data_IF_241779026696
#
_entry.id   IF_241779026696
#
_cell.length_a   1.000
_cell.length_b   1.000
_cell.length_c   1.000
_cell.angle_alpha   90.00
_cell.angle_beta   90.00
_cell.angle_gamma   90.00
#
_symmetry.space_group_name_H-M   'P 1'
#
loop_
_entity.id
_entity.type
_entity.pdbx_description
1 polymer ?
#
# COMPACT_ATOMS: atom_id res chain seq x y z
N UNK A 1 -23.33 19.48 -16.53
CA UNK A 1 -23.21 19.20 -14.98
C UNK A 1 -22.93 17.39 -15.62
N UNK A 2 -21.65 17.29 -14.82
CA UNK A 2 -21.02 16.10 -14.87
C UNK A 2 -21.70 14.75 -14.35
N UNK A 3 -21.87 13.76 -15.01
CA UNK A 3 -22.43 12.69 -14.42
C UNK A 3 -21.85 11.59 -14.63
N UNK A 4 -21.94 10.69 -13.50
CA UNK A 4 -20.99 9.18 -13.41
C UNK A 4 -22.20 8.61 -14.11
N UNK A 5 -21.45 7.94 -15.06
CA UNK A 5 -22.65 7.03 -15.55
C UNK A 5 -23.12 5.61 -14.39
N UNK A 6 -24.65 5.27 -14.69
CA UNK A 6 -25.11 4.47 -13.32
C UNK A 6 -24.60 3.03 -13.27
N UNK A 7 -24.11 2.80 -14.40
CA UNK A 7 -23.14 1.64 -14.65
C UNK A 7 -21.81 1.48 -13.21
N UNK A 8 -21.07 2.50 -13.38
CA UNK A 8 -20.25 2.70 -12.30
C UNK A 8 -20.65 2.73 -11.47
N UNK A 9 -21.57 3.78 -11.02
CA UNK A 9 -22.36 3.07 -9.60
C UNK A 9 -22.59 2.57 -8.94
N UNK A 10 -23.24 1.05 -9.78
CA UNK A 10 -23.72 0.18 -9.56
C UNK A 10 -22.48 -1.19 -9.12
N UNK A 11 -21.53 -1.15 -9.81
CA UNK A 11 -20.04 -1.39 -9.28
C UNK A 11 -19.70 -1.40 -8.32
N UNK A 12 -19.57 -0.05 -8.03
CA UNK A 12 -19.02 0.77 -6.24
C UNK A 12 -19.83 0.20 -5.48
N UNK A 13 -21.13 -0.03 -5.82
CA UNK A 13 -22.26 -0.54 -4.55
C UNK A 13 -22.08 -1.51 -4.24
N UNK A 14 -21.21 -2.76 -5.37
CA UNK A 14 -21.01 -4.09 -4.64
C UNK A 14 -19.59 -4.44 -4.15
N UNK A 15 -18.47 -3.35 -4.12
CA UNK A 15 -17.51 -3.65 -3.95
C UNK A 15 -17.24 -3.29 -2.55
N UNK A 16 -16.50 -3.88 -1.68
CA UNK A 16 -15.81 -3.86 -0.06
C UNK A 16 -15.73 -2.64 -0.34
N UNK A 17 -15.50 -1.96 1.33
CA UNK A 17 -15.71 -0.29 1.50
C UNK A 17 -14.12 -0.06 0.71
N UNK A 18 -12.81 -0.70 1.16
CA UNK A 18 -11.41 -0.28 0.76
C UNK A 18 -11.63 -0.06 -0.79
N UNK A 19 -12.29 -1.19 -1.81
CA UNK A 19 -12.22 -1.24 -3.05
C UNK A 19 -13.20 -0.08 -3.20
N UNK A 20 -14.25 0.54 -2.80
CA UNK A 20 -15.05 1.21 -3.35
C UNK A 20 -14.09 2.65 -2.70
N UNK A 21 -13.22 3.09 -2.22
CA UNK A 21 -12.33 4.45 -1.95
C UNK A 21 -11.69 4.39 -3.30
N UNK A 22 -10.70 3.25 -3.37
CA UNK A 22 -10.15 2.98 -4.63
C UNK A 22 -10.68 3.52 -5.97
N UNK A 23 -11.79 2.88 -6.50
CA UNK A 23 -12.55 2.90 -7.31
C UNK A 23 -13.31 4.07 -7.68
N UNK A 24 -13.80 5.10 -6.55
CA UNK A 24 -13.82 6.41 -6.44
C UNK A 24 -12.34 7.36 -7.10
N UNK A 25 -11.45 7.14 -5.89
CA UNK A 25 -10.50 7.83 -6.37
C UNK A 25 -10.05 8.00 -8.20
N UNK A 26 -10.18 6.70 -8.73
CA UNK A 26 -10.30 6.44 -10.36
C UNK A 26 -11.21 7.21 -10.97
N UNK A 27 -12.43 6.95 -10.37
CA UNK A 27 -13.72 7.86 -11.18
C UNK A 27 -13.71 9.26 -11.15
N UNK A 28 -13.22 9.59 -10.19
CA UNK A 28 -13.04 11.29 -10.00
C UNK A 28 -12.54 11.16 -10.76
N UNK A 29 -10.80 10.77 -10.76
CA UNK A 29 -9.65 11.63 -11.98
C UNK A 29 -10.28 11.17 -13.66
N UNK A 30 -10.96 9.86 -13.84
CA UNK A 30 -11.73 9.84 -15.16
C UNK A 30 -12.82 10.88 -15.43
N UNK A 31 -13.37 10.96 -14.46
CA UNK A 31 -14.91 12.22 -14.87
C UNK A 31 -14.08 13.60 -14.76
N UNK A 32 -13.36 13.97 -13.29
CA UNK A 32 -13.13 15.33 -13.15
C UNK A 32 -14.22 15.70 -12.12
N UNK A 33 -14.72 14.92 -11.43
CA UNK A 33 -15.51 15.22 -10.15
C UNK A 33 -15.16 14.79 -9.18
N UNK A 34 -15.79 15.62 -8.26
CA UNK A 34 -14.76 15.49 -6.77
C UNK A 34 -15.78 14.36 -6.05
N UNK A 35 -14.67 13.52 -4.85
CA UNK A 35 -15.22 12.22 -4.68
C UNK A 35 -16.88 12.29 -3.22
N UNK A 36 -16.67 13.82 -2.99
CA UNK A 36 -17.63 14.09 -2.25
C UNK A 36 -18.93 13.93 -2.99
N UNK A 37 -19.18 14.13 -4.29
CA UNK A 37 -20.25 14.10 -5.35
C UNK A 37 -20.67 13.21 -5.61
N UNK A 38 -19.28 12.36 -5.82
CA UNK A 38 -19.62 10.79 -6.47
C UNK A 38 -20.18 10.00 -5.11
N UNK A 39 -19.75 10.53 -3.91
CA UNK A 39 -20.61 9.55 -2.46
C UNK A 39 -22.23 10.06 -2.13
N UNK A 40 -22.41 11.47 -2.44
CA UNK A 40 -23.90 11.88 -2.72
C UNK A 40 -24.63 11.05 -3.64
N UNK A 41 -23.71 10.66 -4.96
CA UNK A 41 -24.77 10.15 -6.16
C UNK A 41 -24.77 8.31 -5.93
N UNK A 42 -24.06 8.07 -5.08
CA UNK A 42 -23.94 6.38 -4.30
C UNK A 42 -24.83 6.65 -3.25
N UNK A 43 -24.86 7.17 -2.50
CA UNK A 43 -25.79 7.39 -1.12
C UNK A 43 -27.27 7.89 -1.47
N UNK A 44 -27.69 8.60 -2.89
CA UNK A 44 -28.76 8.67 -3.78
C UNK A 44 -29.46 7.54 -4.18
N UNK A 45 -28.42 7.06 -5.07
CA UNK A 45 -28.84 5.79 -5.14
C UNK A 45 -28.74 4.32 -4.39
N UNK A 46 -28.67 4.06 -3.50
CA UNK A 46 -28.59 2.87 -2.51
C UNK A 46 -30.13 3.76 -1.59
N UNK A 47 -30.43 4.71 -1.15
CA UNK A 47 -31.67 5.33 -0.89
C UNK A 47 -32.61 5.21 -1.54
N UNK A 48 -32.68 5.13 -3.27
CA UNK A 48 -33.59 5.06 -3.95
C UNK A 48 -34.25 3.25 -4.57
N UNK A 49 -33.34 2.74 -4.01
CA UNK A 49 -33.65 1.36 -3.36
C UNK A 49 -34.51 1.21 -2.04
N UNK A 50 -34.52 2.11 -1.84
CA UNK A 50 -35.79 1.76 -0.15
C UNK A 50 -36.13 2.85 -0.32
N UNK A 51 -37.65 2.79 -0.88
CA UNK A 51 -38.87 3.61 -0.92
C UNK A 51 -39.77 2.28 -0.86
N UNK A 52 -39.85 2.29 0.81
CA UNK A 52 -40.53 1.73 1.51
C UNK A 52 -40.43 2.93 2.77
N UNK A 53 -41.90 3.42 3.14
CA UNK A 53 -42.46 4.37 4.04
C UNK A 53 -41.66 4.32 5.41
N UNK A 54 -41.73 5.27 6.31
CA UNK A 54 -41.91 5.45 8.01
C UNK A 54 -40.69 4.98 8.38
N UNK A 55 -40.36 6.06 9.44
CA UNK A 55 -40.21 6.60 10.42
C UNK A 55 -39.97 5.65 12.00
N UNK A 56 -39.02 6.38 12.63
CA UNK A 56 -38.99 5.98 14.29
C UNK A 56 -39.32 4.43 14.53
N UNK A 57 -38.18 3.57 14.81
CA UNK A 57 -38.36 3.21 16.94
C UNK A 57 -37.54 2.04 16.99
N UNK A 58 -37.43 2.40 17.70
CA UNK A 58 -36.67 1.36 19.15
C UNK A 58 -36.08 0.36 18.66
N UNK A 59 -34.51 0.05 18.62
CA UNK A 59 -33.54 -1.38 18.71
C UNK A 59 -33.84 -1.91 20.16
N UNK A 60 -34.74 -2.54 20.56
CA UNK A 60 -34.21 -3.28 21.69
C UNK A 60 -33.18 -4.21 20.56
N UNK A 61 -32.02 -4.25 21.40
CA UNK A 61 -31.40 -5.53 21.62
C UNK A 61 -31.34 -6.68 22.57
N UNK A 62 -31.47 -8.11 22.08
CA UNK A 62 -31.39 -9.06 23.13
C UNK A 62 -30.12 -9.05 23.63
N UNK A 63 -29.77 -9.18 24.79
CA UNK A 63 -28.41 -9.69 25.28
C UNK A 63 -28.34 -10.75 25.22
N UNK A 64 -27.67 -11.58 24.32
CA UNK A 64 -27.34 -12.97 23.82
C UNK A 64 -25.42 -13.20 25.30
N UNK A 65 -25.99 -13.46 26.00
CA UNK A 65 -24.95 -13.95 27.05
C UNK A 65 -24.18 -15.21 26.55
N UNK A 66 -23.02 -15.03 25.80
CA UNK A 66 -21.98 -16.11 25.83
C UNK A 66 -20.86 -15.56 26.58
N UNK A 67 -20.78 -16.31 27.67
CA UNK A 67 -19.78 -16.21 28.59
C UNK A 67 -18.36 -16.58 27.39
N UNK A 68 -17.19 -15.32 28.33
CA UNK A 68 -16.00 -15.32 28.62
C UNK A 68 -15.46 -16.62 27.37
N UNK A 69 -14.30 -15.84 26.47
CA UNK A 69 -13.10 -15.93 25.77
C UNK A 69 -12.54 -14.96 26.27
N UNK A 70 -11.88 -14.15 26.63
CA UNK A 70 -11.21 -12.67 26.78
C UNK A 70 -10.72 -12.01 25.53
N UNK A 71 -11.30 -11.28 25.05
CA UNK A 71 -10.81 -10.90 23.93
C UNK A 71 -10.02 -8.97 24.82
N UNK A 72 -8.97 -9.62 24.50
CA UNK A 72 -7.96 -8.19 24.88
C UNK A 72 -8.39 -6.88 23.88
N UNK A 73 -9.45 -6.38 24.35
CA UNK A 73 -9.82 -4.99 23.34
C UNK A 73 -8.66 -4.08 23.26
N UNK A 74 -8.25 -4.12 22.18
CA UNK A 74 -7.13 -3.44 21.82
C UNK A 74 -7.81 -2.04 21.11
N UNK A 75 -7.18 -1.01 21.22
CA UNK A 75 -7.97 0.15 20.75
C UNK A 75 -7.23 0.10 19.49
N UNK A 76 -8.44 0.63 18.36
CA UNK A 76 -8.53 0.49 17.19
C UNK A 76 -6.87 1.15 16.50
N UNK A 77 -6.67 2.53 16.79
CA UNK A 77 -5.40 3.32 16.61
C UNK A 77 -4.37 2.66 16.80
N UNK A 78 -4.03 1.79 17.91
CA UNK A 78 -2.65 0.89 18.25
C UNK A 78 -2.12 0.02 16.68
N UNK A 79 -0.72 0.63 16.77
CA UNK A 79 0.42 -0.28 15.97
C UNK A 79 -0.10 -1.68 15.92
N UNK A 80 -0.50 -2.35 15.19
CA UNK A 80 -0.06 -4.02 15.71
C UNK A 80 1.70 -4.18 15.53
N UNK A 81 1.65 -4.64 17.00
CA UNK A 81 3.07 -5.36 17.09
C UNK A 81 3.07 -6.37 16.49
N UNK A 82 4.29 -7.49 15.95
CA UNK A 82 3.91 -8.51 15.52
C UNK A 82 4.99 -9.01 16.06
N UNK A 83 4.57 -10.86 16.49
CA UNK A 83 5.81 -11.06 17.58
C UNK A 83 6.68 -11.35 16.49
N UNK A 84 7.84 -11.64 16.77
CA UNK A 84 9.26 -11.97 16.14
C UNK A 84 9.52 -10.98 15.00
N UNK A 85 9.58 -9.28 15.25
CA UNK A 85 9.98 -8.13 14.34
C UNK A 85 11.28 -8.67 13.72
N UNK A 86 12.09 -9.34 14.08
CA UNK A 86 13.59 -9.74 13.95
C UNK A 86 14.17 -11.05 12.54
N UNK A 87 12.52 -11.33 11.79
CA UNK A 87 12.29 -12.00 10.95
C UNK A 87 12.17 -10.92 9.82
N UNK A 88 11.97 -9.28 10.01
CA UNK A 88 11.70 -8.41 9.29
C UNK A 88 12.71 -7.69 9.01
N UNK A 89 13.71 -7.85 10.06
CA UNK A 89 14.86 -7.16 9.72
C UNK A 89 15.50 -7.59 8.33
N UNK A 90 16.11 -6.41 7.62
CA UNK A 90 17.02 -6.96 6.64
C UNK A 90 18.72 -7.40 7.55
N UNK A 91 18.67 -8.82 7.10
CA UNK A 91 19.55 -9.46 7.67
C UNK A 91 20.58 -9.34 6.81
N UNK A 92 21.80 -8.35 7.37
CA UNK A 92 22.99 -8.82 6.69
C UNK A 92 23.81 -10.01 6.60
N UNK A 93 24.29 -10.60 5.69
CA UNK A 93 24.90 -12.13 5.72
C UNK A 93 26.46 -11.88 6.44
N UNK A 94 26.81 -12.19 7.57
CA UNK A 94 27.84 -12.13 8.15
C UNK A 94 28.70 -13.34 7.72
N UNK A 95 28.29 -14.15 6.46
CA UNK A 95 29.45 -15.45 6.07
C UNK A 95 30.68 -14.50 5.89
N UNK A 96 31.63 -15.48 5.88
CA UNK A 96 33.17 -15.56 6.01
C UNK A 96 33.01 -14.55 4.15
N UNK A 97 32.82 -15.13 3.65
CA UNK A 97 32.56 -14.46 2.07
C UNK A 97 32.32 -13.36 1.95
N UNK A 98 31.20 -13.08 2.18
CA UNK A 98 30.61 -11.56 2.39
C UNK A 98 31.83 -10.23 2.92
N UNK A 99 31.90 -11.07 4.39
CA UNK A 99 33.19 -9.86 4.95
C UNK A 99 34.44 -9.81 3.74
N UNK A 100 35.32 -10.81 3.10
CA UNK A 100 35.99 -11.05 1.75
C UNK A 100 35.54 -9.67 0.98
N UNK A 101 34.18 -10.28 0.44
CA UNK A 101 34.13 -9.14 -0.74
C UNK A 101 34.17 -7.70 -0.42
N UNK A 102 33.84 -7.20 0.45
CA UNK A 102 33.29 -6.10 1.57
C UNK A 102 34.94 -5.68 1.88
N UNK A 103 35.96 -6.18 1.87
CA UNK A 103 37.20 -5.74 2.34
C UNK A 103 37.99 -5.69 0.98
N UNK A 104 37.13 -6.21 0.03
CA UNK A 104 38.32 -5.53 -1.20
C UNK A 104 37.54 -4.39 -2.33
N UNK A 105 36.43 -3.98 -1.53
CA UNK A 105 35.65 -2.36 -1.77
C UNK A 105 36.91 -1.17 -1.15
N UNK A 106 37.63 -0.93 -2.31
CA UNK A 106 38.54 0.66 -1.64
C UNK A 106 38.34 1.48 -2.17
N UNK A 107 37.49 1.79 -3.42
CA UNK A 107 36.92 2.86 -4.07
C UNK A 107 35.21 3.11 -4.18
N UNK A 108 34.93 4.31 -4.33
CA UNK A 108 33.38 4.50 -4.52
C UNK A 108 33.69 5.68 -5.21
N UNK A 109 32.52 4.97 -6.54
CA UNK A 109 32.36 5.91 -7.91
C UNK A 109 30.50 5.96 -7.72
N UNK A 110 30.53 7.31 -9.24
CA UNK A 110 28.72 7.50 -8.97
C UNK A 110 28.24 6.75 -10.01
N UNK A 111 27.44 5.55 -10.36
CA UNK A 111 26.80 5.00 -11.50
C UNK A 111 26.56 6.69 -12.63
N UNK A 112 27.04 6.36 -13.66
CA UNK A 112 26.49 7.42 -15.05
C UNK A 112 25.03 7.63 -15.27
N UNK A 113 24.11 6.89 -15.19
CA UNK A 113 23.03 6.76 -15.10
C UNK A 113 22.03 6.78 -14.05
N UNK A 114 22.08 6.75 -13.04
CA UNK A 114 21.79 7.14 -11.99
C UNK A 114 22.16 7.86 -10.73
N UNK A 115 23.20 8.02 -10.70
CA UNK A 115 24.48 9.06 -9.66
C UNK A 115 24.59 8.63 -8.23
N UNK A 116 23.65 6.55 -8.40
CA UNK A 116 24.21 6.58 -7.41
C UNK A 116 25.50 5.95 -6.29
N UNK A 117 25.66 6.35 -5.45
CA UNK A 117 27.04 6.21 -5.02
C UNK A 117 27.58 4.29 -4.97
N UNK A 118 28.14 3.71 -5.65
CA UNK A 118 28.66 2.31 -5.86
C UNK A 118 30.16 2.17 -5.40
N UNK A 119 30.39 0.84 -4.17
CA UNK A 119 31.67 0.90 -3.51
C UNK A 119 32.01 -0.25 -4.60
N UNK A 120 33.06 -0.48 -5.50
CA UNK A 120 34.09 -1.32 -5.86
C UNK A 120 35.31 -0.86 -5.98
N UNK A 121 36.04 -1.92 -6.59
CA UNK A 121 37.18 -2.46 -6.45
C UNK A 121 38.27 -1.67 -6.89
N UNK A 122 39.37 -1.26 -6.71
CA UNK A 122 40.08 -0.54 -7.69
C UNK A 122 41.11 -1.28 -9.07
N UNK A 123 41.13 -2.64 -9.22
CA UNK A 123 40.90 -3.65 -10.60
C UNK A 123 40.52 -2.63 -11.37
N UNK A 124 40.71 -2.48 -12.58
CA UNK A 124 40.27 -1.98 -13.67
C UNK A 124 41.09 -2.95 -15.31
N UNK A 125 39.88 -3.15 -16.10
CA UNK A 125 38.81 -3.15 -16.49
C UNK A 125 37.46 -3.69 -15.85
N UNK A 126 36.85 -2.99 -14.96
CA UNK A 126 35.95 -3.42 -14.36
C UNK A 126 34.38 -3.80 -14.90
N UNK A 127 33.35 -4.85 -15.18
CA UNK A 127 32.06 -4.26 -15.29
C UNK A 127 31.10 -4.52 -14.25
N UNK A 128 30.39 -3.28 -13.97
CA UNK A 128 29.67 -3.29 -12.63
C UNK A 128 28.17 -3.09 -13.47
N UNK A 129 27.27 -3.66 -12.81
CA UNK A 129 25.45 -3.66 -12.78
C UNK A 129 25.35 -2.67 -11.17
N UNK A 130 24.91 -1.60 -11.57
CA UNK A 130 24.03 -0.75 -10.33
C UNK A 130 22.86 -1.38 -10.03
N UNK A 131 22.51 -1.16 -8.91
CA UNK A 131 21.25 -2.12 -8.04
C UNK A 131 20.13 -1.29 -8.13
N UNK A 132 20.90 0.12 -8.25
CA UNK A 132 19.45 1.20 -8.05
C UNK A 132 18.56 0.71 -9.65
N UNK A 133 19.54 0.92 -10.90
CA UNK A 133 18.80 1.38 -12.28
C UNK A 133 18.87 0.34 -13.00
N UNK A 134 19.87 -0.83 -12.33
CA UNK A 134 20.11 -2.47 -13.27
C UNK A 134 20.57 -1.95 -14.49
N UNK A 135 21.34 -0.87 -14.66
CA UNK A 135 22.28 -0.80 -16.04
C UNK A 135 23.40 -0.87 -15.57
N UNK A 136 24.25 -1.53 -16.61
CA UNK A 136 25.46 -2.11 -16.83
C UNK A 136 26.22 -0.70 -17.18
N UNK A 137 27.21 -0.41 -16.61
CA UNK A 137 28.57 0.42 -17.10
C UNK A 137 30.04 -0.43 -16.79
N UNK A 138 30.62 -0.19 -17.39
CA UNK A 138 32.15 -0.51 -17.56
C UNK A 138 33.55 0.73 -17.19
N UNK A 139 33.61 0.23 -16.60
CA UNK A 139 34.76 1.39 -16.11
C UNK A 139 36.40 0.60 -16.27
N UNK A 140 36.72 2.24 -17.50
CA UNK A 140 38.49 1.69 -17.80
C UNK A 140 38.98 3.00 -17.14
N UNK A 141 40.55 2.94 -16.79
CA UNK A 141 41.35 3.68 -15.73
C UNK A 141 41.21 5.22 -16.46
#
# INVERSE_FOLDING_TARGET
MASVPINELDSLSKMDEYDQMLAMDRISRKYGISISNIQKQLSTLKNKGINGDLSSDNFSIPSKNNNAIGSNTQPLDSPTYLQNADKFRMKYDPSEQSMAKQAQVNQAILCPHCSAPLGIPATRPIKVMCPNCMQESTFHN
#
